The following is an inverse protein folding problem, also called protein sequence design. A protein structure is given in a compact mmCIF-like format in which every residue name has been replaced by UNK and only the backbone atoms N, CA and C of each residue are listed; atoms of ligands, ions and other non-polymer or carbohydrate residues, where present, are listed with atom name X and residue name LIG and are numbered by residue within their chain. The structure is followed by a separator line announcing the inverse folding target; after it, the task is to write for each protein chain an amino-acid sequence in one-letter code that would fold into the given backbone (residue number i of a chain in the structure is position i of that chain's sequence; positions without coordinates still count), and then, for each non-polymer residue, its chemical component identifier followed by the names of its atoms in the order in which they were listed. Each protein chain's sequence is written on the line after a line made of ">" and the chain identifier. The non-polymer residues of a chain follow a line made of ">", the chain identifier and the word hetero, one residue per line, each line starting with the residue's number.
data_IF_721036768154
#
_entry.id   IF_721036768154
#
_cell.length_a   1.000
_cell.length_b   1.000
_cell.length_c   1.000
_cell.angle_alpha   90.00
_cell.angle_beta   90.00
_cell.angle_gamma   90.00
#
_symmetry.space_group_name_H-M   'P 1'
#
loop_
_entity.id
_entity.type
_entity.pdbx_description
1 polymer ?
#
# COMPACT_ATOMS: atom_id res chain seq x y z
N UNK A 1 -14.41 -7.30 1.96
CA UNK A 1 -14.19 -7.13 3.11
C UNK A 1 -12.57 -7.49 3.26
N UNK A 2 -12.18 -8.28 2.94
CA UNK A 2 -10.53 -8.35 2.69
C UNK A 2 -9.96 -7.51 1.95
N UNK A 3 -10.62 -7.26 1.03
CA UNK A 3 -10.21 -5.92 0.28
C UNK A 3 -9.48 -4.73 0.99
N UNK A 4 -9.95 -4.07 1.77
CA UNK A 4 -10.07 -3.34 2.66
C UNK A 4 -9.28 -3.04 3.38
N UNK A 5 -8.37 -4.27 4.30
CA UNK A 5 -7.64 -4.76 4.72
C UNK A 5 -6.48 -4.10 4.00
N UNK A 6 -6.26 -5.05 3.00
CA UNK A 6 -4.73 -4.36 2.30
C UNK A 6 -4.50 -3.39 1.46
N UNK A 7 -5.49 -2.11 1.36
CA UNK A 7 -5.54 -1.04 0.82
C UNK A 7 -4.93 -0.31 2.77
N UNK A 8 -5.78 -0.86 3.29
CA UNK A 8 -5.18 -0.05 4.97
C UNK A 8 -3.68 -0.44 5.12
N UNK A 9 -3.17 -1.50 5.02
CA UNK A 9 -1.98 -1.94 5.06
C UNK A 9 -1.07 -1.32 4.13
N UNK A 10 -0.98 -1.23 2.92
CA UNK A 10 -0.53 -0.48 2.31
C UNK A 10 -0.58 1.14 2.56
N UNK A 11 -1.26 1.37 2.73
CA UNK A 11 -1.75 3.22 3.33
C UNK A 11 -0.75 3.17 4.67
N UNK A 12 -1.16 2.14 5.69
CA UNK A 12 0.08 2.42 6.94
C UNK A 12 1.25 2.26 6.78
N UNK A 13 2.14 1.49 5.68
CA UNK A 13 3.09 0.95 5.49
C UNK A 13 3.70 2.51 4.32
N UNK A 14 3.12 2.92 3.42
CA UNK A 14 3.29 4.19 3.12
C UNK A 14 3.80 5.08 4.32
N UNK A 15 3.20 5.23 5.24
CA UNK A 15 3.20 6.51 6.06
C UNK A 15 4.11 6.18 6.81
N UNK A 16 4.46 5.49 7.65
CA UNK A 16 5.65 4.94 8.02
C UNK A 16 7.22 5.38 6.93
N UNK A 17 7.09 5.03 5.97
CA UNK A 17 8.38 5.00 4.91
C UNK A 17 8.05 6.52 4.53
N UNK A 18 7.08 7.39 4.50
CA UNK A 18 7.35 9.24 4.52
C UNK A 18 7.60 9.61 5.55
N UNK A 19 7.76 8.81 6.91
CA UNK A 19 8.20 9.11 8.31
C UNK A 19 9.40 9.13 7.55
N UNK A 20 9.69 7.73 7.88
CA UNK A 20 11.22 7.87 8.06
C UNK A 20 11.94 8.52 6.99
N UNK A 21 11.43 8.76 5.40
CA UNK A 21 11.95 9.71 4.59
C UNK A 21 12.21 11.16 5.15
N UNK A 22 11.23 11.61 5.78
CA UNK A 22 11.41 13.04 6.52
C UNK A 22 12.27 13.30 8.07
N UNK A 23 12.74 12.05 8.53
CA UNK A 23 13.79 11.89 9.33
C UNK A 23 15.27 11.87 8.94
N UNK A 24 15.57 10.94 7.93
CA UNK A 24 16.66 11.19 6.66
C UNK A 24 16.78 12.84 6.37
N UNK A 25 16.09 13.24 5.86
CA UNK A 25 15.94 14.84 5.38
C UNK A 25 16.86 15.54 6.57
N UNK A 26 15.80 15.26 7.82
CA UNK A 26 16.52 15.70 9.20
C UNK A 26 17.56 15.82 9.38
N UNK A 27 18.08 14.48 9.63
CA UNK A 27 19.28 14.21 9.92
C UNK A 27 20.64 14.92 8.93
N UNK A 28 19.73 14.66 7.46
CA UNK A 28 20.79 15.48 6.51
C UNK A 28 21.39 16.98 6.54
N UNK A 29 19.86 18.05 7.32
CA UNK A 29 19.79 19.08 6.97
C UNK A 29 20.67 19.83 8.62
N UNK A 30 20.56 19.25 9.13
CA UNK A 30 20.80 19.41 10.78
C UNK A 30 22.65 18.76 10.78
N UNK A 31 23.19 18.23 9.06
CA UNK A 31 24.53 17.85 9.11
C UNK A 31 24.86 16.78 10.47
N UNK A 32 24.13 16.19 10.72
CA UNK A 32 24.15 15.32 11.82
C UNK A 32 24.58 13.71 11.44
N UNK A 33 25.28 13.40 11.41
CA UNK A 33 26.29 12.14 10.95
C UNK A 33 25.94 11.37 12.07
N UNK A 34 25.11 10.50 11.64
CA UNK A 34 24.77 8.98 12.46
C UNK A 34 26.22 7.98 12.62
N UNK A 35 26.61 7.24 13.36
CA UNK A 35 27.62 6.28 13.27
C UNK A 35 27.42 5.22 12.23
N UNK A 36 28.73 5.31 11.44
CA UNK A 36 28.52 4.74 9.92
C UNK A 36 28.10 5.36 8.52
N UNK A 37 27.85 6.82 9.17
CA UNK A 37 27.42 7.55 8.19
C UNK A 37 28.61 7.44 6.23
N UNK A 38 28.04 7.00 4.73
CA UNK A 38 28.74 6.93 4.07
C UNK A 38 28.07 7.98 3.02
N UNK A 39 28.75 8.81 2.39
CA UNK A 39 28.26 9.19 0.83
C UNK A 39 27.51 8.47 -0.14
N UNK A 40 26.23 9.32 0.10
CA UNK A 40 25.33 8.99 -0.75
C UNK A 40 24.40 8.26 -0.36
N UNK A 41 24.78 7.52 0.82
CA UNK A 41 23.94 6.75 2.36
C UNK A 41 22.11 7.48 1.92
N UNK A 42 21.98 8.38 2.38
CA UNK A 42 20.58 9.47 2.32
C UNK A 42 19.80 9.31 1.26
N UNK A 43 20.85 9.72 0.05
CA UNK A 43 20.29 9.55 -1.10
C UNK A 43 19.14 8.21 -1.75
N UNK A 44 20.31 7.33 -0.93
CA UNK A 44 20.27 6.22 -2.04
C UNK A 44 18.62 5.36 -0.58
N UNK A 45 19.03 5.81 0.35
CA UNK A 45 17.19 5.40 1.42
C UNK A 45 16.26 6.18 0.99
N UNK A 46 16.16 7.07 0.39
CA UNK A 46 14.75 8.44 -0.02
C UNK A 46 14.84 7.71 -1.33
N UNK A 47 15.61 7.09 -1.83
CA UNK A 47 15.22 6.92 -3.50
C UNK A 47 14.50 5.33 -3.68
N UNK A 48 15.04 4.71 -2.39
CA UNK A 48 14.34 3.06 -2.33
C UNK A 48 13.39 3.14 -1.06
N UNK A 49 13.00 4.01 -0.38
CA UNK A 49 11.33 4.40 0.24
C UNK A 49 10.66 5.15 -0.56
N UNK A 50 11.34 6.22 -1.71
CA UNK A 50 10.38 6.06 -2.75
C UNK A 50 9.70 5.41 -3.64
N UNK A 51 10.75 4.34 -3.99
CA UNK A 51 10.26 3.35 -4.78
C UNK A 51 8.95 2.59 -4.49
N UNK A 52 9.37 2.12 -3.00
CA UNK A 52 8.77 0.91 -2.12
C UNK A 52 7.29 1.57 -1.90
N UNK A 53 7.41 2.94 -1.73
CA UNK A 53 6.17 3.46 -1.71
C UNK A 53 5.38 3.55 -2.79
N UNK A 54 5.73 3.65 -3.89
CA UNK A 54 4.51 3.54 -5.18
C UNK A 54 4.49 2.55 -5.33
N UNK A 55 5.95 1.19 -5.03
CA UNK A 55 5.47 0.14 -5.54
C UNK A 55 3.89 -0.58 -4.57
N UNK A 56 4.25 -0.29 -3.02
CA UNK A 56 2.83 -0.51 -2.28
C UNK A 56 1.70 -0.02 -2.69
N UNK A 57 1.58 1.41 -2.90
CA UNK A 57 0.64 1.73 -3.55
C UNK A 57 0.24 1.29 -5.04
N UNK A 58 0.71 1.19 -5.82
CA UNK A 58 0.64 0.11 -7.20
C UNK A 58 -0.24 -1.46 -6.36
N UNK A 59 0.12 -1.99 -5.55
CA UNK A 59 0.17 -3.42 -4.88
C UNK A 59 -1.35 -2.90 -4.32
N UNK A 60 -1.58 -1.60 -3.88
CA UNK A 60 -2.76 -1.45 -3.12
C UNK A 60 -4.07 -1.40 -3.84
N UNK A 61 -3.69 -0.61 -5.46
CA UNK A 61 -4.91 -0.60 -6.73
C UNK A 61 -5.28 -1.89 -7.03
N UNK A 62 -3.96 -2.89 -7.34
CA UNK A 62 -4.38 -3.91 -7.72
C UNK A 62 -4.71 -5.05 -6.91
N UNK A 63 -4.03 -4.79 -5.85
CA UNK A 63 -5.43 -5.50 -4.64
C UNK A 63 -6.88 -5.83 -4.95
N UNK A 64 -6.83 -4.23 -5.09
CA UNK A 64 -8.75 -3.84 -4.62
C UNK A 64 -9.15 -4.55 -6.41
N UNK A 65 -8.29 -4.33 -7.56
CA UNK A 65 -8.63 -4.26 -8.96
C UNK A 65 -9.16 -6.41 -9.01
N UNK A 66 -8.15 -6.71 -8.47
CA UNK A 66 -7.93 -8.47 -7.89
C UNK A 66 -9.50 -9.07 -7.43
N UNK A 67 -9.65 -8.03 -6.43
CA UNK A 67 -11.04 -8.41 -5.39
C UNK A 67 -12.00 -8.38 -6.29
N UNK A 68 -12.13 -7.35 -6.80
CA UNK A 68 -13.47 -7.07 -7.88
C UNK A 68 -14.14 -7.71 -9.19
N UNK A 69 -12.74 -8.33 -9.60
CA UNK A 69 -12.52 -9.63 -10.86
C UNK A 69 -12.74 -10.82 -9.97
N UNK A 70 -11.99 -11.08 -8.80
CA UNK A 70 -12.29 -12.47 -8.04
C UNK A 70 -13.70 -12.41 -7.53
N UNK A 71 -14.50 -11.06 -7.12
CA UNK A 71 -15.95 -11.45 -6.81
C UNK A 71 -17.00 -11.63 -8.22
N UNK A 72 -16.26 -11.00 -8.97
CA UNK A 72 -17.11 -10.91 -10.87
C UNK A 72 -17.11 -12.62 -11.27
N UNK A 73 -15.56 -13.06 -11.11
CA UNK A 73 -15.37 -14.16 -11.38
C UNK A 73 -15.99 -15.49 -10.58
N UNK A 74 -15.85 -15.38 -9.06
CA UNK A 74 -17.07 -15.73 -8.41
C UNK A 74 -18.69 -16.27 -8.89
N UNK A 75 -19.52 -15.68 -9.71
CA UNK A 75 -20.77 -15.78 -10.28
C UNK A 75 -21.80 -15.88 -9.11
N UNK A 76 -21.75 -15.72 -7.63
CA UNK A 76 -22.72 -15.61 -7.22
C UNK A 76 -23.87 -15.04 -7.71
N UNK A 77 -25.05 -15.85 -7.52
CA UNK A 77 -26.33 -15.06 -8.23
C UNK A 77 -27.00 -14.04 -6.53
N UNK A 78 -26.86 -12.85 -7.46
CA UNK A 78 -27.27 -11.84 -6.36
C UNK A 78 -28.30 -11.74 -6.02
N UNK A 79 -29.62 -12.73 -5.72
CA UNK A 79 -30.60 -13.55 -5.37
C UNK A 79 -30.91 -14.86 -5.65
N UNK A 80 -31.42 -15.68 -4.69
CA UNK A 80 -32.03 -16.75 -5.08
C UNK A 80 -33.23 -16.33 -4.93
N UNK A 81 -33.97 -16.77 -6.16
CA UNK A 81 -35.67 -16.36 -6.38
C UNK A 81 -36.00 -18.05 -5.52
N UNK A 82 -36.56 -17.55 -3.83
CA UNK A 82 -37.25 -18.86 -3.61
C UNK A 82 -38.54 -19.20 -3.35
N UNK A 83 -39.11 -18.40 -3.96
CA UNK A 83 -40.70 -19.10 -4.23
C UNK A 83 -41.19 -18.16 -5.57
N UNK A 84 -42.11 -18.77 -6.26
CA UNK A 84 -42.79 -17.93 -7.64
C UNK A 84 -44.25 -18.72 -7.61
N UNK A 85 -45.06 -18.36 -6.46
CA UNK A 85 -46.25 -18.40 -5.83
C UNK A 85 -47.39 -17.76 -7.08
N UNK A 86 -47.58 -18.93 -7.94
CA UNK A 86 -48.45 -18.51 -9.08
C UNK A 86 -49.96 -19.25 -8.62
N UNK A 87 -50.76 -17.71 -8.82
CA UNK A 87 -52.39 -17.83 -8.46
C UNK A 87 -52.56 -18.10 -9.50
#
# INVERSE_FOLDING_TARGET
>A
IPLRFASYFGFAVSAIAFVYALVVIGFKLFSLKPPGYTPGWASTIVAVLFLGGVQLMSLGILGEYLGRVYDEVKGRPLYLISDIERS
#
